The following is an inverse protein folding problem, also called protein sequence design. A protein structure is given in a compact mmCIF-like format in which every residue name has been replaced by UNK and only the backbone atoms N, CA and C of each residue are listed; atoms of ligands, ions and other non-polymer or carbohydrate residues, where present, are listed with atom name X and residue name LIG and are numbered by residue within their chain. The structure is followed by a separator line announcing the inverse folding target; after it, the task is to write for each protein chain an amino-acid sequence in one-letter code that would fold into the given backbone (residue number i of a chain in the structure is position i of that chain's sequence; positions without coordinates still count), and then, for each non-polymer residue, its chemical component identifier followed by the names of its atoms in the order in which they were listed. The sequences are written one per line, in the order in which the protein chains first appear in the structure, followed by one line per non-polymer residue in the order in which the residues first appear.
data_IF_943776474196
#
_entry.id   IF_943776474196
#
_cell.length_a   1.000
_cell.length_b   1.000
_cell.length_c   1.000
_cell.angle_alpha   90.00
_cell.angle_beta   90.00
_cell.angle_gamma   90.00
#
_symmetry.space_group_name_H-M   'P 1'
#
loop_
_entity.id
_entity.type
_entity.pdbx_description
1 polymer ?
#
# COMPACT_ATOMS: atom_id res chain seq x y z
N UNK A 1 -40.88 0.89 -75.73
CA UNK A 1 -41.01 -0.62 -76.46
C UNK A 1 -39.69 -1.22 -75.45
N UNK A 2 -40.51 -2.61 -74.92
CA UNK A 2 -39.93 -3.64 -74.02
C UNK A 2 -39.02 -4.00 -73.95
N UNK A 3 -37.58 -4.17 -73.15
CA UNK A 3 -37.30 -5.74 -73.07
C UNK A 3 -35.99 -5.85 -71.71
N UNK A 4 -36.57 -6.26 -70.86
CA UNK A 4 -35.24 -6.82 -69.50
C UNK A 4 -33.99 -7.37 -70.17
N UNK A 5 -33.17 -7.60 -68.86
CA UNK A 5 -32.55 -8.93 -68.69
C UNK A 5 -31.97 -8.55 -67.10
N UNK A 6 -31.93 -9.60 -66.68
CA UNK A 6 -31.25 -9.51 -65.44
C UNK A 6 -29.77 -10.50 -65.47
N UNK A 7 -28.66 -10.22 -64.55
CA UNK A 7 -28.00 -10.92 -64.24
C UNK A 7 -26.54 -10.01 -63.78
N UNK A 8 -25.72 -10.34 -62.56
CA UNK A 8 -25.76 -10.91 -61.50
C UNK A 8 -25.17 -10.18 -59.93
N UNK A 9 -25.16 -11.30 -58.88
CA UNK A 9 -24.85 -11.11 -57.46
C UNK A 9 -22.88 -11.12 -57.80
N UNK A 10 -22.54 -10.50 -56.71
CA UNK A 10 -21.32 -10.05 -56.26
C UNK A 10 -20.76 -9.70 -54.84
N UNK A 11 -21.27 -10.42 -54.30
CA UNK A 11 -21.03 -9.96 -52.77
C UNK A 11 -19.90 -10.40 -52.22
N UNK A 12 -18.75 -9.29 -52.28
CA UNK A 12 -17.47 -9.75 -51.34
C UNK A 12 -17.53 -9.37 -50.26
N UNK A 13 -17.69 -10.71 -49.65
CA UNK A 13 -17.58 -10.85 -48.25
C UNK A 13 -16.35 -11.44 -47.61
N UNK A 14 -15.66 -10.04 -46.89
CA UNK A 14 -14.85 -9.69 -46.57
C UNK A 14 -14.47 -10.24 -45.13
N UNK A 15 -14.38 -11.48 -44.82
CA UNK A 15 -14.13 -12.14 -43.47
C UNK A 15 -12.34 -11.40 -42.98
N UNK A 16 -12.68 -10.20 -42.38
CA UNK A 16 -11.80 -9.70 -41.69
C UNK A 16 -11.38 -10.68 -40.22
N UNK A 17 -10.67 -11.57 -40.49
CA UNK A 17 -10.33 -12.17 -39.12
C UNK A 17 -9.52 -11.28 -37.77
N UNK A 18 -10.35 -10.91 -36.84
CA UNK A 18 -10.31 -9.44 -35.71
C UNK A 18 -9.17 -11.03 -35.08
N UNK A 19 -7.93 -11.11 -35.04
CA UNK A 19 -7.06 -11.47 -33.93
C UNK A 19 -7.19 -10.39 -32.74
N UNK A 20 -8.24 -10.32 -32.25
CA UNK A 20 -8.10 -10.07 -30.64
C UNK A 20 -6.96 -10.49 -30.30
N UNK A 21 -5.62 -10.36 -30.48
CA UNK A 21 -4.61 -10.61 -29.06
C UNK A 21 -5.40 -9.77 -28.01
N UNK A 22 -5.57 -11.10 -27.04
CA UNK A 22 -5.84 -10.81 -25.73
C UNK A 22 -4.79 -9.65 -25.03
N UNK A 23 -5.00 -8.19 -25.35
CA UNK A 23 -3.69 -7.29 -24.49
C UNK A 23 -4.81 -7.33 -23.15
N UNK A 24 -3.67 -7.71 -22.08
CA UNK A 24 -3.74 -8.28 -20.62
C UNK A 24 -4.08 -6.43 -20.05
N UNK A 25 -5.25 -6.43 -19.49
CA UNK A 25 -5.60 -5.54 -18.83
C UNK A 25 -4.83 -4.91 -17.49
N UNK A 26 -4.01 -3.69 -17.62
CA UNK A 26 -3.05 -3.68 -16.72
C UNK A 26 -3.78 -3.28 -15.26
N UNK A 27 -3.96 -3.30 -14.45
CA UNK A 27 -4.39 -2.62 -13.42
C UNK A 27 -3.69 -1.65 -12.58
N UNK A 28 -3.75 -0.60 -12.53
CA UNK A 28 -2.69 0.64 -11.51
C UNK A 28 -3.29 0.32 -10.61
N UNK A 29 -2.30 -0.25 -9.60
CA UNK A 29 -2.40 0.62 -8.31
C UNK A 29 -1.05 1.03 -7.16
N UNK A 30 -1.75 2.17 -6.65
CA UNK A 30 -0.90 2.77 -6.13
C UNK A 30 0.06 2.29 -4.92
N UNK A 31 1.32 2.40 -4.92
CA UNK A 31 1.99 2.45 -3.21
C UNK A 31 2.82 3.05 -3.46
N UNK A 32 2.56 3.29 -1.66
CA UNK A 32 3.41 4.55 -0.84
C UNK A 32 4.92 4.07 -0.59
N UNK A 33 5.47 4.90 -1.13
CA UNK A 33 7.19 5.37 -1.31
C UNK A 33 7.67 5.92 -0.09
N UNK A 34 8.49 5.55 0.69
CA UNK A 34 8.86 6.38 1.64
C UNK A 34 9.40 7.61 0.64
N UNK A 35 9.33 9.22 1.70
CA UNK A 35 9.75 10.05 1.16
C UNK A 35 10.54 11.23 2.02
N UNK A 36 10.81 10.90 3.60
CA UNK A 36 11.51 11.22 3.99
C UNK A 36 11.98 9.66 4.96
N UNK A 37 13.35 10.18 5.44
CA UNK A 37 14.04 9.88 6.33
C UNK A 37 14.60 10.34 7.90
N UNK A 38 14.54 11.82 7.59
CA UNK A 38 14.48 12.53 8.61
C UNK A 38 13.25 13.54 8.35
N UNK A 39 13.01 14.17 9.99
CA UNK A 39 11.89 15.45 9.86
C UNK A 39 12.36 16.60 11.15
N UNK A 40 12.47 17.81 10.70
CA UNK A 40 12.70 19.01 11.70
C UNK A 40 11.20 19.40 12.45
N UNK A 41 10.69 19.80 13.32
CA UNK A 41 9.77 20.65 13.83
C UNK A 41 10.36 21.86 14.06
N UNK A 42 10.06 22.51 13.45
CA UNK A 42 10.18 23.73 13.37
C UNK A 42 9.46 24.62 13.86
N UNK A 43 8.72 25.19 14.98
CA UNK A 43 8.04 25.75 15.96
C UNK A 43 8.37 27.53 16.16
N UNK A 44 7.75 27.82 15.49
CA UNK A 44 7.36 29.15 15.72
C UNK A 44 6.55 29.66 17.17
N UNK A 45 7.74 30.18 18.37
CA UNK A 45 7.30 29.74 19.88
C UNK A 45 7.15 32.04 20.24
N UNK A 46 7.22 33.04 19.08
CA UNK A 46 7.48 33.85 19.16
C UNK A 46 6.23 34.73 20.05
N UNK A 47 6.10 35.86 19.69
CA UNK A 47 4.91 36.75 20.50
C UNK A 47 3.52 36.90 19.93
N UNK A 48 3.47 36.34 18.32
CA UNK A 48 2.71 37.01 17.84
C UNK A 48 2.15 35.69 17.98
N UNK A 49 2.29 34.34 18.25
CA UNK A 49 2.18 32.93 18.48
C UNK A 49 1.18 32.85 19.57
N UNK A 50 1.11 33.86 20.55
CA UNK A 50 0.70 34.36 21.98
C UNK A 50 -0.53 35.35 21.64
N UNK A 51 -0.44 35.87 21.03
CA UNK A 51 -2.13 36.06 20.53
C UNK A 51 -2.92 35.29 19.95
N UNK A 52 -4.13 36.27 20.33
CA UNK A 52 -5.48 35.20 19.85
C UNK A 52 -5.30 34.72 18.31
N UNK A 53 -5.52 33.99 17.69
CA UNK A 53 -5.98 34.22 15.90
C UNK A 53 -7.48 35.06 16.09
N UNK A 54 -6.86 35.92 15.02
CA UNK A 54 -8.43 36.43 14.76
C UNK A 54 -9.87 35.80 14.58
N UNK A 55 -9.67 34.81 13.96
CA UNK A 55 -11.16 34.13 13.56
C UNK A 55 -11.38 32.94 14.83
N UNK A 56 -10.59 32.38 15.29
CA UNK A 56 -10.51 31.31 15.94
C UNK A 56 -10.57 31.40 17.44
N UNK A 57 -10.09 32.62 18.16
CA UNK A 57 -10.08 33.24 19.52
C UNK A 57 -9.37 32.77 20.53
N UNK A 58 -8.82 31.75 20.18
CA UNK A 58 -7.62 30.50 20.71
C UNK A 58 -6.15 31.46 20.52
N UNK A 59 -4.91 31.25 21.56
CA UNK A 59 -3.98 31.52 21.28
C UNK A 59 -3.15 30.57 20.33
N UNK A 60 -2.74 31.32 18.94
CA UNK A 60 -1.90 30.68 17.70
C UNK A 60 -0.97 29.25 18.46
N UNK A 61 -0.36 29.58 19.61
CA UNK A 61 0.62 28.72 19.95
C UNK A 61 -0.35 27.44 20.96
N UNK A 62 -1.47 27.47 21.44
CA UNK A 62 -2.12 26.76 21.82
C UNK A 62 -2.57 25.88 20.66
N UNK A 63 -3.27 26.19 19.41
CA UNK A 63 -3.74 25.68 18.42
C UNK A 63 -2.37 24.89 17.81
N UNK A 64 -1.17 25.53 17.64
CA UNK A 64 -0.05 24.91 17.38
C UNK A 64 0.11 23.65 17.85
N UNK A 65 0.12 23.78 19.17
CA UNK A 65 0.52 22.90 20.64
C UNK A 65 -0.60 21.73 20.14
N UNK A 66 -1.71 22.08 20.40
CA UNK A 66 -2.74 20.88 19.64
C UNK A 66 -2.49 19.98 18.65
N UNK A 67 -2.48 21.19 17.17
CA UNK A 67 -1.37 20.75 15.69
C UNK A 67 -0.61 19.16 16.38
N UNK A 68 0.76 19.87 16.83
CA UNK A 68 1.49 18.91 17.31
C UNK A 68 1.56 17.80 17.58
N UNK A 69 0.39 17.79 18.96
CA UNK A 69 0.06 16.48 19.50
C UNK A 69 -0.58 15.29 18.33
N UNK A 70 -1.36 16.03 17.74
CA UNK A 70 -2.17 15.49 16.31
C UNK A 70 -1.07 14.78 15.84
N UNK A 71 -0.25 15.99 14.82
CA UNK A 71 0.71 15.20 14.04
C UNK A 71 1.50 13.97 14.84
N UNK A 72 2.37 14.61 15.77
CA UNK A 72 3.15 13.39 16.47
C UNK A 72 2.13 11.90 16.96
N UNK A 73 1.25 12.13 16.89
CA UNK A 73 0.31 10.89 16.77
C UNK A 73 -0.10 10.25 15.15
N UNK A 74 0.00 10.93 14.45
CA UNK A 74 -0.51 10.65 12.78
C UNK A 74 1.21 10.16 12.45
N UNK A 75 2.45 10.41 12.86
CA UNK A 75 3.36 9.91 12.21
C UNK A 75 3.80 8.85 12.13
N UNK A 76 3.50 8.41 10.91
CA UNK A 76 4.40 6.98 10.47
C UNK A 76 5.11 6.27 11.42
N UNK A 77 4.88 4.58 11.49
CA UNK A 77 5.80 4.41 12.36
C UNK A 77 7.48 3.56 11.86
N UNK A 78 8.08 4.29 11.65
CA UNK A 78 9.78 4.09 11.10
C UNK A 78 10.77 4.67 11.56
N UNK A 79 12.06 4.09 11.41
CA UNK A 79 12.76 4.58 12.05
C UNK A 79 13.28 5.71 11.47
N UNK A 80 13.07 7.26 11.96
CA UNK A 80 13.05 8.36 11.29
C UNK A 80 14.24 9.10 12.50
N UNK A 81 15.29 10.03 11.81
CA UNK A 81 15.79 11.06 12.69
C UNK A 81 14.98 11.99 13.02
N UNK A 82 14.83 12.71 13.98
CA UNK A 82 13.76 13.61 14.82
C UNK A 82 14.46 14.93 15.54
N UNK A 83 14.07 15.86 15.11
CA UNK A 83 14.37 16.79 16.11
C UNK A 83 13.02 17.89 16.14
N UNK A 84 13.43 18.47 17.45
CA UNK A 84 12.38 19.77 17.62
C UNK A 84 13.40 20.90 18.34
N UNK A 85 12.86 21.81 17.48
CA UNK A 85 13.35 23.30 17.33
C UNK A 85 12.20 24.25 17.57
N UNK A 86 12.18 25.41 18.44
CA UNK A 86 11.79 26.66 18.61
C UNK A 86 12.35 27.98 18.09
N UNK A 87 11.47 28.75 17.34
CA UNK A 87 12.19 29.88 17.61
C UNK A 87 11.62 31.10 17.55
N UNK A 88 11.99 31.92 18.59
CA UNK A 88 11.69 33.04 19.24
C UNK A 88 11.01 32.72 20.67
N UNK A 89 11.96 32.16 21.28
CA UNK A 89 13.47 31.59 21.56
C UNK A 89 13.81 30.53 20.79
N UNK A 90 15.16 30.50 20.22
CA UNK A 90 15.95 29.64 20.00
C UNK A 90 16.28 28.72 20.92
N UNK A 91 15.70 27.17 20.83
CA UNK A 91 16.21 26.32 21.26
C UNK A 91 15.88 24.43 20.91
N UNK A 92 17.03 24.13 20.66
CA UNK A 92 16.43 22.75 20.59
C UNK A 92 15.51 22.07 22.00
N UNK A 93 14.21 21.53 21.23
CA UNK A 93 13.74 20.87 22.63
C UNK A 93 14.17 19.49 22.79
N UNK A 94 14.50 18.94 21.39
CA UNK A 94 15.39 17.22 21.13
C UNK A 94 15.99 16.92 19.95
N UNK A 95 16.38 16.23 19.43
CA UNK A 95 17.19 15.78 18.70
C UNK A 95 17.54 14.07 18.56
N UNK A 96 17.64 13.43 18.03
CA UNK A 96 18.23 11.62 17.75
C UNK A 96 17.47 11.15 17.01
N UNK A 97 17.45 9.71 17.40
CA UNK A 97 16.58 9.19 16.78
C UNK A 97 14.83 9.44 17.14
N UNK A 98 13.65 9.62 16.39
CA UNK A 98 12.33 9.17 16.56
C UNK A 98 12.08 8.05 17.76
N UNK A 99 11.41 9.24 18.93
CA UNK A 99 10.38 8.24 19.75
C UNK A 99 9.04 8.80 20.02
N UNK A 100 8.02 8.23 19.30
CA UNK A 100 7.33 9.44 19.41
C UNK A 100 6.63 9.44 20.88
N UNK A 101 6.67 8.79 22.09
CA UNK A 101 6.84 9.27 23.66
C UNK A 101 7.65 10.93 23.98
N UNK A 102 9.21 10.34 23.42
CA UNK A 102 10.23 11.75 24.10
C UNK A 102 9.40 13.10 23.08
N UNK A 103 8.76 12.67 21.68
CA UNK A 103 8.51 13.91 20.79
C UNK A 103 7.53 14.21 22.10
N UNK A 104 6.31 13.76 21.99
CA UNK A 104 4.95 14.37 22.94
C UNK A 104 5.32 14.61 24.00
N UNK A 105 5.85 14.43 25.38
CA UNK A 105 6.83 14.80 26.05
C UNK A 105 7.31 16.38 25.96
N UNK A 106 7.65 16.47 25.32
CA UNK A 106 8.82 17.31 24.40
C UNK A 106 7.35 18.82 23.81
N UNK A 107 6.69 18.33 23.41
CA UNK A 107 5.51 18.85 22.56
C UNK A 107 4.83 18.85 24.49
N UNK A 108 4.24 18.55 25.27
CA UNK A 108 4.32 18.83 26.37
C UNK A 108 4.49 20.06 26.91
N UNK A 109 5.66 20.22 27.10
CA UNK A 109 7.28 21.12 27.83
C UNK A 109 6.55 21.97 27.06
N UNK A 110 6.11 22.72 25.86
CA UNK A 110 5.66 23.69 25.51
C UNK A 110 4.62 24.82 26.08
N UNK A 111 5.12 25.94 26.71
CA UNK A 111 3.99 26.76 27.96
C UNK A 111 3.76 27.21 26.50
N UNK A 112 2.19 28.20 27.34
CA UNK A 112 1.06 28.57 26.65
C UNK A 112 0.81 29.51 27.45
N UNK A 113 0.13 31.05 27.06
CA UNK A 113 0.05 32.11 27.95
C UNK A 113 0.98 32.87 28.47
N UNK A 114 2.14 32.72 27.75
CA UNK A 114 3.07 33.54 27.99
C UNK A 114 2.74 35.34 27.56
N UNK A 115 3.62 35.97 28.68
CA UNK A 115 3.79 37.43 27.92
C UNK A 115 4.28 37.64 26.73
N UNK A 116 3.89 38.47 25.99
CA UNK A 116 4.08 38.53 24.40
C UNK A 116 5.22 39.66 24.60
N UNK A 117 5.34 40.66 25.68
CA UNK A 117 6.25 42.13 25.54
C UNK A 117 7.85 41.49 25.25
N UNK A 118 8.45 41.52 23.97
CA UNK A 118 10.21 41.37 24.19
C UNK A 118 10.07 39.81 23.40
N UNK A 119 9.00 39.48 22.91
CA UNK A 119 9.31 38.27 22.02
C UNK A 119 8.94 38.35 20.94
N UNK A 120 9.85 38.99 19.89
CA UNK A 120 10.07 39.02 18.61
C UNK A 120 9.89 37.83 17.67
N UNK A 121 9.61 38.01 16.47
CA UNK A 121 9.31 36.66 15.50
C UNK A 121 10.15 36.38 14.45
N UNK A 122 11.71 35.92 15.31
CA UNK A 122 13.18 36.13 14.32
C UNK A 122 13.04 34.57 13.40
N UNK A 123 11.81 34.38 12.50
CA UNK A 123 12.08 33.26 11.59
C UNK A 123 13.04 32.77 10.96
N UNK A 124 13.86 33.92 9.93
CA UNK A 124 15.03 33.83 9.10
C UNK A 124 15.97 33.64 9.84
N UNK A 125 16.20 34.73 11.07
CA UNK A 125 17.66 33.67 11.96
C UNK A 125 17.39 32.49 12.58
N UNK A 126 16.59 32.06 12.91
CA UNK A 126 15.95 30.43 13.30
C UNK A 126 16.13 29.67 12.23
N UNK A 127 15.95 30.10 11.03
CA UNK A 127 16.27 29.43 9.18
C UNK A 127 17.70 29.20 9.41
N UNK A 128 18.70 30.36 9.38
CA UNK A 128 20.12 30.37 9.65
C UNK A 128 20.17 29.47 10.38
N UNK A 129 20.00 29.13 11.61
CA UNK A 129 20.48 28.30 12.87
C UNK A 129 19.94 26.74 12.64
N UNK A 130 19.39 26.59 11.51
CA UNK A 130 19.07 25.37 10.78
C UNK A 130 20.14 24.60 10.06
N UNK A 131 20.63 25.48 9.04
CA UNK A 131 21.49 24.93 8.23
C UNK A 131 22.77 23.94 8.97
N UNK A 132 23.14 24.47 9.86
CA UNK A 132 24.72 23.49 10.33
C UNK A 132 23.25 22.13 11.08
N UNK A 133 22.71 21.93 11.47
CA UNK A 133 21.53 20.80 11.98
C UNK A 133 21.23 20.25 10.74
N UNK A 134 20.86 20.39 9.42
CA UNK A 134 20.35 19.84 8.18
C UNK A 134 21.82 19.23 7.65
N UNK A 135 23.12 19.48 7.81
CA UNK A 135 24.41 18.95 7.19
C UNK A 135 24.27 17.43 8.10
N UNK A 136 23.87 17.27 9.63
CA UNK A 136 24.38 16.35 10.03
C UNK A 136 23.13 15.52 10.26
N UNK A 137 22.06 15.31 9.41
CA UNK A 137 20.95 14.76 9.61
C UNK A 137 20.88 13.60 8.55
N UNK A 138 20.50 12.81 8.76
CA UNK A 138 20.09 11.95 7.28
C UNK A 138 19.04 12.11 6.86
N UNK A 139 19.55 12.32 5.14
CA UNK A 139 19.35 12.95 4.02
C UNK A 139 17.56 13.08 4.10
N UNK A 140 17.30 13.59 3.04
CA UNK A 140 15.44 13.21 2.81
C UNK A 140 14.89 14.06 3.93
N UNK A 141 14.88 14.99 4.30
CA UNK A 141 15.19 15.94 5.19
C UNK A 141 13.34 16.72 5.28
N UNK A 142 12.39 16.33 5.94
CA UNK A 142 10.96 17.14 6.20
C UNK A 142 11.30 18.08 7.23
N UNK A 143 11.14 19.15 6.92
CA UNK A 143 11.15 20.89 7.86
C UNK A 143 9.52 20.87 8.10
N UNK A 144 9.25 20.98 9.35
CA UNK A 144 7.69 20.87 9.13
C UNK A 144 7.51 22.50 9.75
N UNK A 145 7.37 23.39 8.98
CA UNK A 145 6.79 24.42 9.47
C UNK A 145 5.73 25.11 10.18
N UNK A 146 5.58 25.81 11.31
CA UNK A 146 4.70 25.84 12.15
C UNK A 146 4.69 26.94 12.68
N UNK A 147 3.81 27.76 11.50
CA UNK A 147 3.80 29.19 12.52
C UNK A 147 2.43 30.13 11.78
N UNK A 148 2.39 31.37 12.58
CA UNK A 148 1.34 32.55 12.19
C UNK A 148 1.97 33.66 11.03
N UNK A 149 3.51 33.38 10.63
CA UNK A 149 3.94 34.35 9.60
C UNK A 149 4.60 35.63 10.04
N UNK A 150 3.86 36.26 10.90
CA UNK A 150 3.56 37.65 11.41
C UNK A 150 4.68 38.22 12.10
N UNK A 151 4.68 39.18 11.82
CA UNK A 151 6.13 40.31 12.85
C UNK A 151 7.53 39.81 12.83
N UNK A 152 7.68 39.35 11.35
CA UNK A 152 9.03 38.79 11.37
C UNK A 152 9.98 39.88 11.39
N UNK A 153 11.09 39.58 11.90
CA UNK A 153 12.26 40.53 12.49
C UNK A 153 13.85 39.98 12.41
N UNK A 154 14.92 40.75 11.83
CA UNK A 154 16.08 40.13 11.60
C UNK A 154 15.99 40.02 9.99
N UNK A 155 16.77 38.46 9.87
CA UNK A 155 17.09 38.12 8.63
C UNK A 155 15.66 38.09 7.66
N UNK A 156 15.05 37.62 6.53
CA UNK A 156 14.05 37.50 6.04
C UNK A 156 14.05 36.01 5.72
N UNK A 157 12.97 35.54 5.97
CA UNK A 157 12.55 34.07 6.41
C UNK A 157 12.83 33.27 4.78
N UNK A 158 12.13 34.05 3.63
CA UNK A 158 12.11 33.60 2.39
C UNK A 158 13.88 33.06 1.75
N UNK A 159 14.37 34.17 2.29
CA UNK A 159 16.02 34.33 1.61
C UNK A 159 16.38 33.06 2.61
N UNK A 160 15.94 32.85 3.84
CA UNK A 160 17.00 32.14 4.77
C UNK A 160 16.66 30.57 4.38
N UNK A 161 15.46 30.50 3.93
CA UNK A 161 14.97 29.14 3.48
C UNK A 161 14.97 28.63 2.15
N UNK A 162 15.58 29.54 1.15
CA UNK A 162 15.86 29.62 0.07
C UNK A 162 17.48 29.18 0.28
N UNK A 163 17.93 30.08 0.56
CA UNK A 163 19.35 29.30 1.11
C UNK A 163 19.81 27.97 1.85
N UNK A 164 18.94 27.55 2.48
CA UNK A 164 19.58 26.67 2.87
C UNK A 164 18.46 25.54 1.80
N UNK A 165 17.45 25.56 1.26
CA UNK A 165 17.77 24.55 0.05
C UNK A 165 18.47 24.71 -1.52
N UNK A 166 18.90 25.66 -1.45
CA UNK A 166 20.35 26.01 -2.51
C UNK A 166 21.32 25.16 -2.15
N UNK A 167 21.55 25.54 -0.65
CA UNK A 167 22.59 24.25 -0.04
C UNK A 167 22.80 23.38 0.37
N UNK A 168 21.32 22.64 -0.09
CA UNK A 168 21.34 21.14 0.38
C UNK A 168 19.97 20.40 -0.80
N UNK A 169 20.86 20.60 -2.18
CA UNK A 169 19.63 20.66 -3.34
C UNK A 169 19.07 18.84 -3.01
N UNK A 170 17.33 18.60 -3.35
CA UNK A 170 16.85 17.95 -3.04
C UNK A 170 16.76 16.98 -2.11
N UNK A 171 18.04 17.74 -1.05
CA UNK A 171 17.81 16.69 0.35
C UNK A 171 16.58 17.29 1.22
N UNK A 172 16.13 18.33 1.19
CA UNK A 172 15.16 19.06 2.30
C UNK A 172 14.43 19.59 1.51
N UNK A 173 12.93 19.45 2.01
CA UNK A 173 11.38 19.82 1.82
C UNK A 173 10.95 20.71 2.98
N UNK A 174 10.57 22.29 2.79
CA UNK A 174 9.78 23.31 3.67
C UNK A 174 8.07 22.85 3.57
N UNK A 175 7.36 21.92 4.53
CA UNK A 175 6.11 21.45 4.62
C UNK A 175 5.74 22.83 5.68
N UNK A 176 4.68 23.48 4.85
CA UNK A 176 4.43 24.32 5.85
C UNK A 176 2.68 23.90 6.66
N UNK A 177 2.82 24.52 8.20
CA UNK A 177 1.18 24.40 8.68
C UNK A 177 1.19 26.05 8.95
N UNK A 178 -0.08 26.52 8.16
CA UNK A 178 -0.01 28.21 8.61
C UNK A 178 -1.11 28.34 9.82
N UNK A 179 -0.88 28.53 10.83
CA UNK A 179 -1.27 29.70 11.73
C UNK A 179 -1.77 30.80 11.17
N UNK A 180 -1.58 31.59 9.83
CA UNK A 180 -1.54 32.76 9.55
C UNK A 180 -3.37 33.18 9.86
N UNK A 181 -3.48 34.43 10.32
CA UNK A 181 -4.69 35.08 9.91
C UNK A 181 -4.66 36.34 9.55
N UNK A 182 -3.78 37.02 8.76
CA UNK A 182 -3.50 37.99 7.97
C UNK A 182 -3.02 37.59 6.88
N UNK A 183 -3.41 37.93 5.53
CA UNK A 183 -2.78 38.15 4.09
C UNK A 183 -0.79 38.42 4.31
N UNK A 184 -0.84 39.01 4.98
CA UNK A 184 1.12 39.63 4.98
C UNK A 184 1.69 37.83 5.51
N UNK A 185 0.82 37.64 6.99
CA UNK A 185 1.37 36.45 7.57
C UNK A 185 1.11 35.05 6.20
N UNK A 186 0.64 35.03 5.91
CA UNK A 186 0.36 33.83 5.00
C UNK A 186 1.00 33.89 4.06
N UNK A 187 1.13 35.49 2.97
CA UNK A 187 2.16 35.34 2.06
C UNK A 187 3.53 35.12 2.41
N UNK A 188 4.00 35.21 3.33
CA UNK A 188 5.52 34.87 4.11
C UNK A 188 5.10 33.03 3.99
N UNK A 189 4.39 32.44 4.27
CA UNK A 189 4.72 31.23 4.93
C UNK A 189 4.08 30.50 3.33
N UNK A 190 3.71 30.87 2.51
CA UNK A 190 3.21 30.55 0.93
C UNK A 190 4.71 30.83 0.49
N UNK A 191 5.31 31.55 0.39
CA UNK A 191 6.42 31.77 -0.31
C UNK A 191 7.69 30.70 0.21
N UNK A 192 7.58 30.64 1.16
CA UNK A 192 8.45 29.27 1.33
C UNK A 192 8.29 28.23 1.21
N UNK A 193 6.54 27.63 1.28
CA UNK A 193 6.32 26.58 1.09
C UNK A 193 6.31 26.51 -0.92
N UNK A 194 6.41 27.31 -1.74
CA UNK A 194 6.28 27.44 -2.82
C UNK A 194 8.21 27.46 -3.57
N UNK A 195 8.98 27.39 -2.35
CA UNK A 195 10.50 27.01 -2.61
C UNK A 195 10.74 25.83 -3.02
N UNK A 196 10.16 24.66 -2.38
CA UNK A 196 10.03 23.13 -3.39
C UNK A 196 8.99 22.43 -3.72
N UNK A 197 8.85 22.04 -4.91
CA UNK A 197 8.31 21.25 -5.53
C UNK A 197 8.04 20.28 -4.46
N UNK A 198 8.37 19.65 -3.49
CA UNK A 198 8.22 18.93 -2.66
C UNK A 198 7.55 19.72 -1.63
N UNK A 199 7.67 20.64 -1.24
CA UNK A 199 6.31 20.97 0.18
C UNK A 199 5.10 20.68 -0.21
N UNK A 200 4.81 20.26 1.06
CA UNK A 200 3.28 20.57 1.40
C UNK A 200 2.67 21.25 2.17
N UNK A 201 1.92 22.69 1.80
CA UNK A 201 1.85 23.38 2.73
C UNK A 201 -0.10 23.12 2.80
N UNK A 202 -0.54 23.24 4.47
CA UNK A 202 -1.71 22.79 4.69
C UNK A 202 -2.13 24.25 5.71
N UNK A 203 -3.66 24.17 6.31
CA UNK A 203 -4.20 25.91 6.96
C UNK A 203 -4.16 24.60 8.52
N UNK A 204 -3.32 25.05 9.23
CA UNK A 204 -3.39 24.68 10.99
C UNK A 204 -4.54 24.36 11.26
N UNK A 205 -5.74 25.12 11.45
CA UNK A 205 -7.30 25.34 11.34
C UNK A 205 -8.28 24.49 10.77
N UNK A 206 -7.73 23.69 9.92
CA UNK A 206 -8.43 22.68 8.59
C UNK A 206 -7.43 20.98 9.35
N UNK A 207 -6.47 21.10 9.48
CA UNK A 207 -5.72 20.07 9.84
C UNK A 207 -6.49 19.73 11.71
N UNK A 208 -5.87 20.71 12.16
CA UNK A 208 -7.23 20.38 13.79
C UNK A 208 -8.28 20.13 13.41
N UNK A 209 -9.49 20.62 12.38
CA UNK A 209 -10.87 20.03 12.77
C UNK A 209 -10.85 18.72 11.10
N UNK A 210 -10.24 18.26 11.21
CA UNK A 210 -9.99 17.01 10.41
C UNK A 210 -9.17 16.35 10.15
N UNK A 211 -9.63 15.27 10.48
CA UNK A 211 -8.76 14.03 10.50
C UNK A 211 -8.21 12.88 9.27
N UNK A 212 -9.33 13.49 8.52
CA UNK A 212 -8.51 13.22 7.19
C UNK A 212 -7.71 14.06 6.47
N UNK A 213 -7.98 15.70 6.69
CA UNK A 213 -7.13 16.52 6.58
C UNK A 213 -5.59 16.07 6.81
N UNK A 214 -5.62 15.82 8.32
CA UNK A 214 -4.46 15.71 8.99
C UNK A 214 -3.88 14.41 8.38
N UNK A 215 -4.66 13.35 8.16
CA UNK A 215 -3.78 11.80 7.35
C UNK A 215 -3.34 12.31 6.12
N UNK A 216 -3.66 12.78 5.14
CA UNK A 216 -3.71 13.03 4.07
C UNK A 216 -2.02 14.09 4.03
N UNK A 217 -1.93 15.60 4.74
CA UNK A 217 -0.89 16.09 4.57
C UNK A 217 0.34 15.03 5.47
N UNK A 218 0.35 14.87 6.62
CA UNK A 218 0.90 13.28 6.79
C UNK A 218 1.57 12.74 5.93
N UNK A 219 0.73 11.93 5.08
CA UNK A 219 0.92 11.16 3.92
C UNK A 219 1.96 11.46 2.98
N UNK A 220 1.39 13.14 2.79
CA UNK A 220 2.34 13.80 1.71
C UNK A 220 3.57 13.63 1.78
N UNK A 221 3.78 14.46 3.13
CA UNK A 221 4.96 14.81 4.03
C UNK A 221 6.13 13.21 3.98
N UNK A 222 5.65 12.36 4.51
CA UNK A 222 6.05 11.69 4.72
C UNK A 222 6.22 9.94 3.40
N UNK A 223 5.22 10.24 2.45
CA UNK A 223 5.09 9.00 1.75
C UNK A 223 5.00 9.63 0.06
N UNK A 224 5.72 9.38 -0.71
CA UNK A 224 4.92 9.49 -2.37
C UNK A 224 3.91 8.39 -3.03
N UNK A 225 3.09 8.68 -3.85
CA UNK A 225 2.65 8.00 -4.15
C UNK A 225 3.23 7.42 -5.48
N UNK A 226 3.45 6.16 -5.71
CA UNK A 226 3.94 5.86 -7.06
C UNK A 226 3.16 4.65 -7.53
N UNK A 227 2.23 4.77 -8.71
CA UNK A 227 1.91 4.10 -9.56
C UNK A 227 2.86 2.84 -10.42
N UNK A 228 1.95 1.57 -9.26
CA UNK A 228 2.80 0.38 -9.99
C UNK A 228 1.60 -0.05 -10.64
N UNK A 229 2.26 -0.25 -12.09
CA UNK A 229 1.45 -1.31 -13.03
C UNK A 229 1.52 -2.61 -12.57
N UNK A 230 0.92 -2.97 -12.10
CA UNK A 230 1.04 -4.60 -11.73
C UNK A 230 0.77 -5.32 -13.00
N UNK A 231 1.73 -5.97 -13.69
CA UNK A 231 0.79 -7.33 -14.18
C UNK A 231 -0.17 -8.03 -13.89
N UNK A 232 -1.07 -8.11 -14.29
CA UNK A 232 -2.40 -8.81 -13.82
C UNK A 232 -1.96 -10.12 -14.82
N UNK A 233 -1.06 -11.15 -14.06
CA UNK A 233 -1.27 -12.45 -14.46
C UNK A 233 -2.49 -12.97 -14.48
N UNK A 234 -2.70 -13.25 -16.18
CA UNK A 234 -4.02 -13.69 -15.80
C UNK A 234 -4.17 -15.13 -14.98
N UNK A 235 -5.16 -14.80 -13.84
CA UNK A 235 -5.29 -16.17 -13.73
C UNK A 235 -6.69 -16.87 -14.85
N UNK A 236 -5.68 -18.21 -15.39
CA UNK A 236 -6.29 -18.36 -15.95
C UNK A 236 -7.35 -18.52 -15.22
N UNK A 237 -8.80 -18.93 -15.71
CA UNK A 237 -10.23 -18.83 -15.39
C UNK A 237 -10.40 -20.21 -14.30
N UNK A 238 -10.32 -19.78 -12.64
CA UNK A 238 -10.40 -21.30 -12.03
C UNK A 238 -11.54 -21.73 -12.65
N UNK A 239 -10.97 -23.06 -13.32
CA UNK A 239 -12.18 -24.07 -13.42
C UNK A 239 -12.81 -24.44 -11.82
N UNK A 240 -14.12 -24.51 -11.91
CA UNK A 240 -14.66 -24.91 -10.49
C UNK A 240 -13.91 -26.16 -10.25
N UNK A 241 -13.03 -26.29 -9.30
CA UNK A 241 -11.76 -27.10 -8.43
C UNK A 241 -12.46 -27.02 -7.50
N UNK A 242 -13.70 -27.07 -7.33
CA UNK A 242 -13.83 -28.11 -5.62
C UNK A 242 -12.59 -28.75 -5.12
N UNK A 243 -12.06 -28.17 -4.34
CA UNK A 243 -10.70 -29.14 -3.70
C UNK A 243 -10.80 -30.15 -3.28
N UNK A 244 -11.65 -31.34 -3.29
CA UNK A 244 -12.19 -32.81 -2.64
C UNK A 244 -10.92 -33.40 -3.42
N UNK A 245 -9.64 -33.57 -2.06
CA UNK A 245 -8.63 -33.99 -2.18
C UNK A 245 -8.91 -35.42 -1.58
N UNK A 246 -8.50 -36.39 -2.56
CA UNK A 246 -8.27 -37.82 -1.67
C UNK A 246 -6.80 -38.47 -1.50
N UNK A 247 -6.09 -38.91 -0.63
CA UNK A 247 -5.07 -38.78 -0.61
C UNK A 247 -4.41 -40.63 0.06
N UNK A 248 -3.56 -40.85 -0.46
CA UNK A 248 -3.44 -42.68 -0.48
C UNK A 248 -1.78 -42.25 0.15
N UNK A 249 -1.73 -44.08 0.62
CA UNK A 249 -0.29 -44.53 1.37
C UNK A 249 0.49 -44.12 0.28
N UNK A 250 1.76 -44.30 0.76
CA UNK A 250 2.55 -45.02 -0.31
C UNK A 250 2.49 -46.12 -0.85
N UNK A 251 2.89 -46.21 -2.10
CA UNK A 251 2.72 -47.32 -3.52
C UNK A 251 1.08 -48.36 -3.51
N UNK A 252 0.20 -47.24 -2.63
CA UNK A 252 -1.58 -47.45 -2.71
C UNK A 252 -2.37 -47.26 -3.37
N UNK A 253 -3.25 -47.38 -3.62
CA UNK A 253 -4.65 -47.04 -4.45
C UNK A 253 -5.61 -47.31 -3.77
N UNK A 254 -5.76 -47.77 -2.73
CA UNK A 254 -6.83 -48.05 -1.42
C UNK A 254 -7.19 -46.71 -0.99
N UNK A 255 -8.68 -46.42 -1.42
CA UNK A 255 -9.04 -45.48 -0.64
C UNK A 255 -9.12 -45.88 1.04
N UNK A 256 -8.85 -44.82 2.13
CA UNK A 256 -9.46 -44.81 3.63
C UNK A 256 -10.32 -44.58 4.10
N UNK A 257 -10.88 -45.21 4.96
CA UNK A 257 -11.84 -45.11 5.62
C UNK A 257 -12.02 -43.85 6.38
N UNK A 258 -10.88 -42.87 6.69
CA UNK A 258 -10.51 -41.71 6.57
C UNK A 258 -11.20 -40.79 5.56
N UNK A 259 -10.41 -41.38 4.45
CA UNK A 259 -11.29 -40.28 3.28
C UNK A 259 -13.13 -40.51 2.54
N UNK A 260 -13.60 -41.40 3.20
CA UNK A 260 -14.73 -41.83 3.05
C UNK A 260 -15.86 -40.61 3.11
N UNK A 261 -15.57 -39.93 4.51
CA UNK A 261 -16.74 -38.77 4.56
C UNK A 261 -16.55 -37.95 3.37
N UNK A 262 -15.35 -37.08 2.72
CA UNK A 262 -14.86 -36.26 2.00
C UNK A 262 -15.56 -36.90 0.63
N UNK A 263 -15.63 -38.08 0.45
CA UNK A 263 -15.96 -38.66 -0.79
C UNK A 263 -17.66 -39.04 -0.65
N UNK A 264 -18.36 -38.83 0.04
CA UNK A 264 -19.31 -38.97 0.20
C UNK A 264 -19.68 -37.54 -0.36
N UNK A 265 -19.53 -36.43 0.39
CA UNK A 265 -19.80 -34.90 0.25
C UNK A 265 -19.83 -34.62 -1.24
N UNK A 266 -18.05 -35.30 -1.83
CA UNK A 266 -18.03 -35.01 -3.39
C UNK A 266 -18.85 -35.68 -4.17
N UNK A 267 -19.32 -37.06 -3.99
CA UNK A 267 -20.98 -37.47 -4.77
C UNK A 267 -22.35 -36.65 -4.49
N UNK A 268 -22.43 -35.98 -3.72
CA UNK A 268 -23.50 -35.46 -3.13
C UNK A 268 -23.34 -33.78 -4.10
N UNK A 269 -22.27 -33.16 -3.94
CA UNK A 269 -21.94 -32.35 -4.81
C UNK A 269 -22.21 -32.29 -6.29
N UNK A 270 -21.26 -33.58 -6.83
CA UNK A 270 -21.19 -33.35 -8.08
C UNK A 270 -22.69 -34.01 -9.04
N UNK A 271 -24.02 -35.24 -7.80
CA UNK A 271 -25.27 -35.14 -8.35
C UNK A 271 -25.92 -33.80 -8.12
N UNK A 272 -25.68 -32.76 -7.56
CA UNK A 272 -26.24 -31.35 -7.37
C UNK A 272 -26.06 -30.77 -8.54
N UNK A 273 -24.99 -30.89 -8.99
CA UNK A 273 -24.69 -30.20 -10.15
C UNK A 273 -24.92 -30.88 -11.75
N UNK A 274 -24.81 -30.09 -12.73
CA UNK A 274 -25.17 -30.65 -14.08
C UNK A 274 -23.86 -30.29 -14.76
N UNK A 275 -22.97 -30.84 -14.75
CA UNK A 275 -21.36 -30.46 -15.09
C UNK A 275 -20.87 -32.30 -15.36
N UNK A 276 -20.10 -32.86 -15.90
CA UNK A 276 -19.38 -33.82 -15.76
C UNK A 276 -17.66 -33.39 -15.17
N UNK A 277 -17.02 -34.50 -14.85
CA UNK A 277 -15.86 -34.43 -13.89
C UNK A 277 -14.86 -35.31 -14.29
N UNK A 278 -13.89 -34.72 -14.59
CA UNK A 278 -12.02 -34.97 -14.83
C UNK A 278 -11.57 -35.78 -13.20
N UNK A 279 -11.12 -37.13 -13.06
CA UNK A 279 -10.65 -37.35 -11.76
C UNK A 279 -9.04 -37.52 -12.11
N UNK A 280 -8.37 -36.52 -11.47
CA UNK A 280 -7.23 -36.72 -11.72
C UNK A 280 -6.15 -37.31 -11.06
N UNK A 281 -5.03 -38.42 -11.11
CA UNK A 281 -4.46 -39.08 -10.28
C UNK A 281 -3.12 -38.71 -10.08
N UNK A 282 -2.40 -38.53 -8.61
CA UNK A 282 -1.48 -38.11 -8.76
C UNK A 282 -0.05 -39.10 -8.17
N UNK A 283 1.13 -39.12 -7.86
CA UNK A 283 1.99 -39.36 -7.21
C UNK A 283 2.91 -38.17 -6.68
N UNK A 284 3.68 -39.09 -5.56
CA UNK A 284 5.40 -38.19 -5.17
C UNK A 284 6.35 -38.72 -6.21
N UNK A 285 7.52 -37.89 -6.27
CA UNK A 285 8.57 -37.84 -7.31
C UNK A 285 9.09 -39.67 -6.96
N UNK A 286 8.76 -40.73 -6.66
CA UNK A 286 9.32 -42.10 -5.91
C UNK A 286 8.69 -42.97 -7.10
N UNK A 287 9.91 -43.79 -7.69
CA UNK A 287 9.32 -45.02 -8.73
C UNK A 287 9.67 -44.28 -9.95
N UNK A 288 9.38 -45.08 -11.02
CA UNK A 288 9.70 -44.72 -12.15
C UNK A 288 8.55 -43.88 -12.96
N UNK A 289 8.90 -43.25 -13.85
CA UNK A 289 7.29 -42.36 -15.07
C UNK A 289 6.29 -43.12 -15.11
N UNK A 290 6.96 -44.52 -15.74
CA UNK A 290 6.05 -45.17 -15.91
C UNK A 290 5.52 -45.58 -14.85
N UNK A 291 6.05 -46.18 -13.47
CA UNK A 291 5.11 -47.00 -12.56
C UNK A 291 4.51 -46.11 -12.10
N UNK A 292 4.49 -44.67 -11.51
CA UNK A 292 4.03 -43.61 -11.36
C UNK A 292 2.36 -42.95 -11.91
N UNK A 293 2.61 -43.35 -13.33
CA UNK A 293 1.68 -43.32 -14.37
C UNK A 293 0.58 -44.18 -14.19
N UNK A 294 1.02 -45.46 -13.95
CA UNK A 294 0.24 -46.81 -13.53
C UNK A 294 -0.43 -46.39 -12.35
N UNK A 295 0.54 -46.37 -11.20
CA UNK A 295 -0.29 -46.02 -9.94
C UNK A 295 -1.55 -44.92 -9.66
N UNK A 296 -1.22 -43.49 -10.35
CA UNK A 296 -2.43 -42.83 -10.54
C UNK A 296 -3.51 -43.20 -11.34
N UNK A 297 -3.41 -43.52 -12.53
CA UNK A 297 -4.47 -44.17 -13.26
C UNK A 297 -5.01 -45.00 -12.22
N UNK A 298 -4.68 -45.99 -11.68
CA UNK A 298 -5.34 -46.71 -10.31
C UNK A 298 -6.11 -46.18 -9.49
N UNK A 299 -5.66 -45.23 -8.68
CA UNK A 299 -5.88 -44.17 -7.72
C UNK A 299 -7.06 -43.22 -8.27
N UNK A 300 -6.97 -43.04 -9.33
CA UNK A 300 -7.82 -42.27 -10.38
C UNK A 300 -9.59 -42.75 -10.66
N UNK A 301 -9.11 -44.39 -10.86
CA UNK A 301 -10.52 -45.23 -11.29
C UNK A 301 -10.96 -46.05 -9.62
N UNK A 302 -9.91 -45.85 -8.66
CA UNK A 302 -10.69 -46.30 -7.29
C UNK A 302 -11.60 -45.03 -6.74
N UNK A 303 -11.08 -44.09 -6.78
CA UNK A 303 -12.56 -42.33 -6.75
C UNK A 303 -13.44 -42.99 -7.48
N UNK A 304 -13.23 -42.97 -8.83
CA UNK A 304 -14.17 -43.13 -9.45
C UNK A 304 -15.52 -44.02 -9.50
N UNK A 305 -14.48 -45.63 -8.83
CA UNK A 305 -15.52 -46.61 -8.66
C UNK A 305 -16.33 -46.13 -7.09
N UNK A 306 -15.81 -45.67 -6.42
CA UNK A 306 -16.37 -45.39 -5.04
C UNK A 306 -17.79 -44.31 -5.58
N UNK A 307 -17.35 -43.54 -5.99
CA UNK A 307 -18.80 -42.82 -6.43
C UNK A 307 -19.86 -42.77 -7.18
N UNK A 308 -18.86 -44.05 -8.17
CA UNK A 308 -20.58 -44.69 -8.82
C UNK A 308 -21.01 -45.64 -7.36
N UNK A 309 -20.35 -45.91 -6.95
CA UNK A 309 -20.96 -47.11 -6.18
C UNK A 309 -22.04 -45.96 -4.82
N UNK A 310 -21.85 -44.59 -4.85
CA UNK A 310 -22.70 -43.87 -4.17
C UNK A 310 -23.49 -42.74 -5.17
N UNK A 311 -23.71 -43.59 -6.44
CA UNK A 311 -24.65 -43.03 -7.47
C UNK A 311 -24.37 -42.08 -8.30
N UNK A 312 -22.99 -41.55 -8.45
CA UNK A 312 -22.68 -40.61 -9.64
C UNK A 312 -22.85 -41.69 -11.10
N UNK A 313 -23.59 -41.08 -12.15
CA UNK A 313 -23.41 -41.54 -13.13
C UNK A 313 -22.23 -41.80 -13.83
N UNK A 314 -21.69 -43.19 -14.57
CA UNK A 314 -20.52 -43.10 -14.67
C UNK A 314 -19.73 -42.37 -16.11
N UNK A 315 -20.88 -42.24 -16.74
CA UNK A 315 -20.91 -41.51 -18.10
C UNK A 315 -20.14 -40.06 -18.03
N UNK A 316 -20.74 -39.24 -16.25
CA UNK A 316 -20.33 -37.93 -15.95
C UNK A 316 -19.07 -37.89 -15.42
N UNK A 317 -17.97 -39.06 -15.54
CA UNK A 317 -16.93 -39.55 -14.57
C UNK A 317 -16.05 -39.87 -15.83
N UNK A 318 -14.71 -38.85 -16.08
CA UNK A 318 -13.58 -39.56 -16.47
C UNK A 318 -12.26 -39.69 -15.58
N UNK A 319 -11.25 -40.35 -15.76
CA UNK A 319 -10.15 -40.68 -15.26
C UNK A 319 -8.87 -40.23 -16.04
N UNK A 320 -7.67 -39.51 -15.59
CA UNK A 320 -6.41 -39.66 -15.81
C UNK A 320 -5.51 -39.91 -14.57
N UNK A 321 -4.42 -40.58 -15.16
CA UNK A 321 -3.27 -40.75 -14.34
C UNK A 321 -2.04 -39.77 -14.88
N UNK A 322 -1.91 -38.61 -13.82
CA UNK A 322 -0.73 -37.79 -14.37
C UNK A 322 0.68 -38.21 -13.45
N UNK A 323 0.58 -39.12 -13.34
CA UNK A 323 1.74 -40.17 -12.21
C UNK A 323 2.46 -38.51 -11.44
N UNK A 324 3.87 -38.01 -11.38
CA UNK A 324 4.72 -37.31 -10.71
C UNK A 324 4.96 -36.28 -11.38
N UNK A 325 4.29 -35.99 -12.32
CA UNK A 325 4.46 -34.29 -13.84
C UNK A 325 3.75 -33.34 -13.26
N UNK A 326 3.05 -33.13 -12.84
CA UNK A 326 2.32 -32.28 -12.18
C UNK A 326 2.44 -32.06 -9.65
N UNK A 327 3.85 -31.57 -9.62
CA UNK A 327 3.74 -31.90 -8.23
C UNK A 327 3.40 -30.68 -7.70
N UNK A 328 2.26 -30.16 -7.02
CA UNK A 328 2.11 -29.53 -6.04
C UNK A 328 2.32 -29.22 -4.69
N UNK A 329 3.12 -29.75 -4.25
CA UNK A 329 3.78 -29.72 -2.68
C UNK A 329 4.90 -30.15 -2.96
N UNK A 330 5.89 -30.03 -1.93
CA UNK A 330 7.56 -30.46 -1.72
C UNK A 330 7.78 -31.65 -1.81
N UNK A 331 7.68 -32.55 -3.08
CA UNK A 331 8.54 -33.43 -2.95
C UNK A 331 9.79 -34.06 -2.16
N UNK A 332 10.69 -33.19 -1.90
CA UNK A 332 11.56 -33.53 -0.61
C UNK A 332 11.25 -33.91 0.44
N UNK A 333 10.42 -33.16 0.89
CA UNK A 333 9.48 -33.39 2.59
C UNK A 333 8.69 -34.84 2.29
N UNK A 334 8.77 -35.70 3.07
CA UNK A 334 7.53 -36.71 3.76
C UNK A 334 6.24 -35.64 3.90
N UNK A 335 6.30 -34.76 4.22
CA UNK A 335 5.14 -34.48 4.25
C UNK A 335 4.68 -33.73 2.84
N UNK A 336 5.08 -33.27 2.34
CA UNK A 336 4.97 -32.87 0.88
C UNK A 336 4.72 -34.40 -0.55
N UNK A 337 5.87 -35.25 -0.19
CA UNK A 337 5.59 -36.61 -0.78
C UNK A 337 3.97 -36.97 -0.32
N UNK A 338 3.58 -36.72 0.83
CA UNK A 338 2.25 -37.38 1.42
C UNK A 338 1.35 -36.84 0.79
N UNK A 339 1.33 -35.47 1.03
CA UNK A 339 0.10 -34.79 -0.11
C UNK A 339 0.32 -34.47 -1.72
N UNK A 340 1.10 -34.83 -2.30
CA UNK A 340 1.38 -35.30 -3.41
C UNK A 340 0.57 -36.51 -4.22
N UNK A 341 0.44 -37.43 -3.38
CA UNK A 341 -0.02 -39.09 -3.29
C UNK A 341 -1.88 -38.40 -3.21
N UNK A 342 -2.21 -38.09 -4.25
CA UNK A 342 -3.65 -37.55 -4.26
C UNK A 342 -4.45 -38.06 -5.06
N UNK A 343 -5.67 -37.77 -5.15
CA UNK A 343 -6.75 -37.63 -6.58
C UNK A 343 -7.13 -36.27 -6.09
N UNK A 344 -7.00 -35.38 -7.65
CA UNK A 344 -8.78 -34.03 -7.54
C UNK A 344 -9.53 -34.21 -8.85
N UNK A 345 -10.44 -33.58 -7.97
CA UNK A 345 -11.78 -33.80 -8.79
C UNK A 345 -11.84 -32.43 -9.56
N UNK A 346 -11.97 -32.70 -10.98
CA UNK A 346 -12.12 -31.47 -11.58
C UNK A 346 -13.75 -31.34 -12.60
N UNK A 347 -14.45 -30.00 -12.30
CA UNK A 347 -15.74 -29.97 -12.56
C UNK A 347 -15.19 -29.83 -14.33
N UNK A 348 -16.01 -30.14 -15.33
CA UNK A 348 -15.93 -29.39 -16.85
C UNK A 348 -17.55 -28.73 -17.15
#
# INVERSE_FOLDING_TARGET
MIRFRLKSLAILAFVAVFLLGAAGQASAKTRLVPKADSFIVFLDYSGSMAMKHQTLGEESIVLAKQFLKKFNAAVPEREYESRFYTFGPFEWKLGGTYDRAIMDRAIDGIATGYTVSGRLTPMGNGLMKLDTAVENMKKNIAVIVVSDGKNNLGHDPVEEAKNIYAAHPGQVCFHVVSFADTEDGQRVLDAIAGLNACSVSASGPELLASDMALKDFVQKVFFDEEEIMEEVKKEEPMQDIIPLRVNFDFDSSRIKEEMTPILDEAADIIKGKDKSVLLEGHTCNIGTEEYNKGLSDRRAKSVQKYLKDKGVPAERMSTMGLGESQPKYDNNTREGRKLNRRVEIIFQ
#
